data_IF_645510360480
#
_entry.id   IF_645510360480
#
_cell.length_a   1.000
_cell.length_b   1.000
_cell.length_c   1.000
_cell.angle_alpha   90.00
_cell.angle_beta   90.00
_cell.angle_gamma   90.00
#
_symmetry.space_group_name_H-M   'P 1'
#
loop_
_entity.id
_entity.type
_entity.pdbx_description
1 polymer ?
#
# COMPACT_ATOMS: atom_id res chain seq x y z
N UNK A 1 7.78 -1.27 -13.63
CA UNK A 1 7.11 -2.17 -13.35
C UNK A 1 5.74 -2.21 -13.88
N UNK A 2 5.24 -3.49 -14.43
CA UNK A 2 3.69 -2.95 -14.88
C UNK A 2 3.11 -3.20 -13.54
N UNK A 3 1.46 -2.59 -13.90
CA UNK A 3 0.21 -2.68 -12.88
C UNK A 3 0.30 -4.53 -12.48
N UNK A 4 0.21 -5.33 -13.70
CA UNK A 4 -0.32 -6.53 -13.05
C UNK A 4 0.69 -7.15 -11.95
N UNK A 5 1.97 -6.71 -12.87
CA UNK A 5 2.66 -6.94 -11.70
C UNK A 5 3.19 -6.54 -10.38
N UNK A 6 2.77 -5.14 -10.40
CA UNK A 6 2.94 -4.63 -9.08
C UNK A 6 1.96 -5.05 -8.02
N UNK A 7 0.22 -5.84 -9.03
CA UNK A 7 -0.34 -6.02 -7.97
C UNK A 7 -0.10 -7.80 -7.75
N UNK A 8 0.10 -8.38 -8.55
CA UNK A 8 1.43 -10.05 -8.13
C UNK A 8 2.42 -9.99 -6.69
N UNK A 9 3.03 -8.25 -6.96
CA UNK A 9 4.21 -8.20 -6.31
C UNK A 9 3.34 -8.26 -4.54
N UNK A 10 2.19 -6.92 -4.46
CA UNK A 10 1.39 -6.98 -3.33
C UNK A 10 0.53 -7.82 -2.43
N UNK A 11 0.37 -8.91 -3.31
CA UNK A 11 -0.92 -9.80 -2.82
C UNK A 11 0.59 -11.20 -2.31
N UNK A 12 1.69 -10.78 -2.86
CA UNK A 12 2.43 -11.75 -2.18
C UNK A 12 2.93 -11.44 -0.52
N UNK A 13 2.44 -10.07 -0.01
CA UNK A 13 2.36 -9.61 1.16
C UNK A 13 1.55 -10.36 2.40
N UNK A 14 1.91 -11.16 3.27
CA UNK A 14 0.65 -11.07 4.30
C UNK A 14 0.32 -9.90 5.23
N UNK A 15 -0.50 -9.62 5.20
CA UNK A 15 -1.12 -8.20 5.49
C UNK A 15 -2.59 -8.20 6.23
N UNK A 16 -2.61 -9.62 6.78
CA UNK A 16 -3.78 -10.05 7.30
C UNK A 16 -3.72 -9.28 8.26
N UNK A 17 -5.02 -8.78 9.25
CA UNK A 17 -5.50 -7.60 10.49
C UNK A 17 -6.23 -8.40 11.36
N UNK A 18 -5.66 -8.32 12.59
CA UNK A 18 -6.16 -8.83 13.80
C UNK A 18 -7.34 -7.98 14.71
N UNK A 19 -8.68 -8.25 14.86
CA UNK A 19 -9.48 -7.97 15.08
C UNK A 19 -9.13 -7.44 17.01
N UNK A 20 -8.81 -8.46 17.68
CA UNK A 20 -8.38 -8.60 19.01
C UNK A 20 -6.46 -7.86 19.37
N UNK A 21 -6.06 -7.28 18.40
CA UNK A 21 -5.33 -6.64 18.95
C UNK A 21 -5.19 -5.06 19.21
N UNK A 22 -4.42 -4.56 20.36
CA UNK A 22 -4.46 -3.22 20.41
C UNK A 22 -3.32 -2.13 20.55
N UNK A 23 -2.76 -2.51 19.09
CA UNK A 23 -1.60 -1.88 18.55
C UNK A 23 -2.38 -1.52 17.17
N UNK A 24 -1.44 -0.60 16.48
CA UNK A 24 -1.63 -0.01 15.66
C UNK A 24 -0.46 0.35 14.03
N UNK A 25 -0.11 -0.80 13.65
CA UNK A 25 -0.79 -1.45 12.65
C UNK A 25 -1.74 -2.70 13.81
N UNK A 26 -2.39 -3.52 13.28
CA UNK A 26 -3.14 -4.25 14.13
C UNK A 26 -2.29 -5.69 14.09
N UNK A 27 -1.34 -5.56 13.19
CA UNK A 27 -0.46 -6.95 12.97
C UNK A 27 1.28 -6.12 12.39
N UNK A 28 2.39 -6.56 13.17
CA UNK A 28 3.32 -6.00 12.81
C UNK A 28 3.94 -6.40 11.22
N UNK A 29 3.48 -7.53 10.63
CA UNK A 29 3.52 -8.04 9.20
C UNK A 29 3.19 -6.43 8.16
N UNK A 30 2.26 -6.19 8.55
CA UNK A 30 1.45 -4.86 7.71
C UNK A 30 2.88 -3.89 7.13
N UNK A 31 3.79 -3.61 8.16
CA UNK A 31 4.67 -3.02 8.58
C UNK A 31 5.83 -3.48 7.11
N UNK A 32 5.88 -4.40 6.86
CA UNK A 32 6.90 -4.86 5.52
C UNK A 32 6.53 -4.59 4.25
N UNK A 33 4.62 -4.60 4.02
CA UNK A 33 4.21 -3.96 2.60
C UNK A 33 4.07 -2.43 3.00
N UNK A 34 4.02 -1.74 3.79
CA UNK A 34 3.90 -0.26 4.19
C UNK A 34 5.05 0.09 3.72
N UNK A 35 6.65 -0.45 4.33
CA UNK A 35 7.56 -0.12 3.92
C UNK A 35 8.37 -0.60 2.65
N UNK A 36 7.72 -1.73 1.50
CA UNK A 36 7.92 -1.82 0.47
C UNK A 36 7.39 -0.36 -0.44
N UNK A 37 5.87 0.07 -0.11
CA UNK A 37 5.63 0.71 -0.74
C UNK A 37 6.01 2.12 -0.51
N UNK A 38 6.48 2.40 0.88
CA UNK A 38 7.38 3.49 0.92
C UNK A 38 8.37 3.92 0.00
N UNK A 39 9.57 2.64 -0.05
CA UNK A 39 10.49 2.88 -1.17
C UNK A 39 10.11 2.92 -2.73
N UNK A 40 8.84 2.16 -2.98
CA UNK A 40 8.59 2.75 -4.59
C UNK A 40 7.74 3.61 -4.65
N UNK A 41 7.42 4.40 -3.72
CA UNK A 41 6.94 5.65 -3.91
C UNK A 41 8.19 6.62 -4.32
N UNK A 42 8.57 6.61 -3.54
CA UNK A 42 10.42 7.46 -3.35
C UNK A 42 10.77 7.00 -5.44
N UNK A 43 10.93 5.98 -5.62
CA UNK A 43 11.69 5.47 -6.85
C UNK A 43 9.83 6.22 -8.18
N UNK A 44 8.74 6.15 -7.35
CA UNK A 44 8.21 7.14 -8.24
C UNK A 44 8.18 8.92 -8.45
N UNK A 45 9.08 8.91 -7.82
CA UNK A 45 9.53 10.14 -7.52
C UNK A 45 8.92 10.89 -6.87
N UNK A 46 7.75 10.92 -6.38
CA UNK A 46 7.08 11.32 -5.08
C UNK A 46 8.18 11.81 -3.90
N UNK A 47 7.35 12.95 -3.22
CA UNK A 47 8.17 13.89 -2.05
C UNK A 47 7.66 13.40 -0.76
N UNK A 48 8.36 13.85 0.13
CA UNK A 48 7.99 13.21 2.21
C UNK A 48 7.29 12.00 2.54
N UNK A 49 7.84 11.41 1.49
CA UNK A 49 7.50 10.04 1.40
C UNK A 49 7.71 9.49 3.29
N UNK A 50 7.10 8.83 3.99
CA UNK A 50 6.91 8.21 5.03
C UNK A 50 6.63 7.10 5.47
N UNK A 51 6.84 6.58 6.80
CA UNK A 51 6.05 5.81 7.01
C UNK A 51 5.74 5.97 8.69
N UNK A 52 4.81 6.36 9.48
CA UNK A 52 4.84 6.70 10.51
C UNK A 52 4.25 5.44 11.46
N UNK A 53 4.54 6.00 12.81
CA UNK A 53 4.36 4.86 13.81
C UNK A 53 2.85 4.14 14.40
N UNK A 54 2.03 4.72 13.08
CA UNK A 54 0.72 4.05 13.27
C UNK A 54 0.77 3.77 11.91
N UNK A 55 1.89 2.93 11.44
CA UNK A 55 1.29 2.22 10.15
C UNK A 55 0.94 3.12 9.15
N UNK A 56 0.82 4.31 9.05
CA UNK A 56 0.30 5.05 7.46
C UNK A 56 1.59 5.46 6.45
N UNK A 57 1.29 5.01 5.79
CA UNK A 57 2.26 5.21 4.54
C UNK A 57 2.22 6.06 3.84
N UNK A 58 2.72 7.54 3.62
CA UNK A 58 2.30 8.85 2.69
C UNK A 58 3.70 9.43 1.80
N UNK A 59 2.68 9.77 1.24
CA UNK A 59 3.66 10.60 -0.06
C UNK A 59 3.06 11.68 -0.54
N UNK A 60 3.78 12.52 -1.48
CA UNK A 60 3.02 13.65 -2.01
C UNK A 60 3.74 13.91 -3.34
N UNK A 61 2.85 14.46 -4.14
CA UNK A 61 2.84 14.47 -5.71
C UNK A 61 2.94 15.96 -5.56
N UNK A 62 3.47 17.05 -5.90
CA UNK A 62 4.10 17.91 -5.75
C UNK A 62 3.18 18.90 -6.75
N UNK A 63 2.79 19.98 -6.56
CA UNK A 63 1.57 21.29 -7.49
C UNK A 63 2.20 20.92 -8.89
N UNK A 64 1.67 20.95 -9.68
CA UNK A 64 2.08 21.21 -11.39
C UNK A 64 2.51 23.08 -10.98
N UNK A 65 4.24 23.07 -11.96
CA UNK A 65 4.23 24.66 -11.44
C UNK A 65 3.16 25.50 -12.59
N UNK A 66 3.16 26.23 -11.49
CA UNK A 66 2.20 27.44 -12.09
C UNK A 66 0.72 27.45 -10.88
N UNK A 67 0.23 25.92 -9.87
CA UNK A 67 -0.92 25.64 -9.81
C UNK A 67 -0.80 25.27 -8.20
N UNK A 68 0.16 25.73 -7.61
CA UNK A 68 0.60 25.68 -6.02
C UNK A 68 -0.89 26.36 -5.20
N UNK A 69 -1.59 26.91 -5.93
CA UNK A 69 -2.57 27.52 -4.79
C UNK A 69 -3.92 27.19 -5.33
N UNK A 70 -3.85 25.64 -6.16
CA UNK A 70 -5.18 24.68 -6.03
C UNK A 70 -5.27 23.80 -4.89
N UNK A 71 -6.27 23.49 -4.62
CA UNK A 71 -6.69 22.83 -3.52
C UNK A 71 -5.71 21.35 -3.46
N UNK A 72 -5.68 20.70 -2.60
CA UNK A 72 -4.88 19.42 -2.67
C UNK A 72 -6.05 18.28 -2.55
N UNK A 73 -5.82 17.36 -3.26
CA UNK A 73 -6.49 16.51 -3.40
C UNK A 73 -5.70 14.99 -2.93
N UNK A 74 -6.50 13.87 -1.17
CA UNK A 74 -6.17 13.03 -1.22
C UNK A 74 -6.57 11.61 -1.81
N UNK A 75 -5.30 10.90 -2.06
CA UNK A 75 -6.15 9.48 -2.01
C UNK A 75 -5.87 8.45 -0.94
N UNK A 76 -7.05 7.38 -0.22
CA UNK A 76 -6.31 6.77 0.77
C UNK A 76 -6.82 5.41 0.10
N UNK A 77 -5.95 4.46 0.85
CA UNK A 77 -6.08 3.24 0.56
C UNK A 77 -5.83 2.38 1.81
N UNK A 78 -6.03 1.12 2.14
CA UNK A 78 -6.06 0.52 3.31
C UNK A 78 -5.26 -0.80 2.49
N UNK A 79 -4.12 -1.32 3.29
CA UNK A 79 -3.31 -2.48 2.84
C UNK A 79 -3.49 -3.39 3.97
N UNK A 80 -4.33 -3.98 4.71
CA UNK A 80 -4.62 -4.65 5.59
C UNK A 80 -5.70 -5.74 4.27
N UNK A 81 -5.71 -6.90 4.87
CA UNK A 81 -6.53 -7.90 4.26
C UNK A 81 -7.70 -7.77 5.99
N UNK A 82 -8.63 -8.95 5.48
CA UNK A 82 -9.64 -9.48 6.34
C UNK A 82 -9.00 -10.52 7.37
N UNK A 83 -9.22 -10.65 8.90
CA UNK A 83 -8.68 -11.80 9.58
C UNK A 83 -9.61 -12.68 9.25
N UNK A 84 -10.80 -12.99 7.95
CA UNK A 84 -11.72 -13.97 8.10
C UNK A 84 -10.83 -14.71 7.48
N UNK A 85 -9.58 -14.37 6.39
CA UNK A 85 -8.83 -15.61 5.74
C UNK A 85 -7.23 -14.84 5.83
N UNK A 86 -6.63 -16.13 5.74
CA UNK A 86 -5.26 -16.17 5.90
C UNK A 86 -5.02 -15.12 4.47
N UNK A 87 -3.76 -14.15 4.96
CA UNK A 87 -3.35 -13.26 4.04
C UNK A 87 -1.69 -14.03 3.51
N UNK A 88 -1.31 -15.42 4.07
CA UNK A 88 -0.34 -16.24 3.79
C UNK A 88 -0.51 -17.02 2.41
N UNK A 89 0.46 -17.38 1.94
CA UNK A 89 0.70 -18.21 0.87
C UNK A 89 -0.49 -18.42 -0.35
N UNK A 90 -0.68 -16.85 -0.88
CA UNK A 90 -1.65 -16.47 -1.80
C UNK A 90 -1.19 -16.92 -3.38
N UNK A 91 -2.17 -17.56 -3.93
CA UNK A 91 -1.47 -18.29 -5.31
C UNK A 91 -2.58 -17.71 -6.38
N UNK A 92 -2.05 -16.09 -6.75
CA UNK A 92 -2.76 -16.05 -7.86
C UNK A 92 -3.14 -16.78 -9.27
N UNK A 93 -4.02 -16.67 -9.78
CA UNK A 93 -3.96 -17.33 -11.12
C UNK A 93 -4.32 -15.79 -12.32
N UNK A 94 -3.84 -16.25 -13.37
CA UNK A 94 -4.36 -14.90 -14.21
C UNK A 94 -5.20 -15.57 -15.42
N UNK A 95 -6.43 -15.58 -15.72
CA UNK A 95 -6.93 -15.74 -16.73
C UNK A 95 -7.29 -14.99 -18.03
N UNK A 96 -6.56 -15.77 -19.06
CA UNK A 96 -6.52 -14.96 -20.43
C UNK A 96 -7.26 -14.45 -21.15
N UNK A 97 -7.65 -13.97 -22.14
CA UNK A 97 -8.90 -13.81 -22.94
C UNK A 97 -10.29 -13.75 -22.06
N UNK A 98 -10.69 -13.65 -21.03
CA UNK A 98 -11.90 -13.10 -20.01
C UNK A 98 -12.76 -12.56 -20.80
N UNK A 99 -13.90 -13.41 -21.45
CA UNK A 99 -15.03 -12.93 -22.01
C UNK A 99 -16.38 -12.80 -20.80
#
# INVERSE_FOLDING_TARGET
MELKERFLKYVGFDTQSDPESETYPSTAKQLILLNYLAEEMKELGLEDVEVDANGYAMGTIPATPGYEDRPVIGFISHVDTSPDMSGADIHPRIIENYD
#
